data_IF_058124774226
#
_entry.id   IF_058124774226
#
_cell.length_a   1.000
_cell.length_b   1.000
_cell.length_c   1.000
_cell.angle_alpha   90.00
_cell.angle_beta   90.00
_cell.angle_gamma   90.00
#
_symmetry.space_group_name_H-M   'P 1'
#
loop_
_entity.id
_entity.type
_entity.pdbx_description
1 polymer ?
#
# COMPACT_ATOMS: atom_id res chain seq x y z
N UNK A 1 18.20 -39.91 -4.93
CA UNK A 1 17.96 -38.64 -5.57
C UNK A 1 18.33 -37.76 -4.78
N UNK A 2 18.62 -36.66 -4.85
CA UNK A 2 18.84 -35.10 -3.95
C UNK A 2 17.98 -34.12 -4.28
N UNK A 3 16.85 -34.22 -2.55
CA UNK A 3 15.16 -33.55 -2.65
C UNK A 3 15.85 -32.21 -2.86
N UNK A 4 15.43 -31.28 -3.77
CA UNK A 4 15.23 -30.20 -4.25
C UNK A 4 14.55 -29.21 -3.06
N UNK A 5 15.84 -28.90 -2.41
CA UNK A 5 15.03 -28.10 -1.08
C UNK A 5 14.32 -26.57 -1.73
N UNK A 6 13.10 -27.26 -1.56
CA UNK A 6 12.51 -25.74 -2.06
C UNK A 6 12.41 -23.89 -1.83
N UNK A 7 12.46 -23.58 -2.21
CA UNK A 7 13.28 -22.15 -1.59
C UNK A 7 12.34 -21.45 -0.57
N UNK A 8 12.93 -21.49 0.17
CA UNK A 8 12.20 -20.65 1.12
C UNK A 8 11.91 -19.34 1.11
N UNK A 9 10.32 -19.12 0.90
CA UNK A 9 9.82 -17.59 0.95
C UNK A 9 9.97 -16.83 1.69
N UNK A 10 10.46 -15.60 1.27
CA UNK A 10 11.22 -14.11 1.83
C UNK A 10 9.91 -13.16 2.14
N UNK A 11 9.16 -13.90 3.28
CA UNK A 11 8.50 -12.35 3.58
C UNK A 11 8.60 -11.20 4.28
N UNK A 12 8.48 -10.11 4.32
CA UNK A 12 8.72 -8.72 4.67
C UNK A 12 7.39 -8.37 5.16
N UNK A 13 7.13 -8.10 6.82
CA UNK A 13 5.48 -7.86 7.12
C UNK A 13 6.16 -6.48 8.08
N UNK A 14 4.72 -5.37 7.53
CA UNK A 14 5.75 -4.07 8.15
C UNK A 14 4.39 -3.72 8.98
N UNK A 15 4.37 -3.73 10.56
CA UNK A 15 3.11 -3.26 11.03
C UNK A 15 3.02 -1.93 11.56
N UNK A 16 1.93 -1.18 12.50
CA UNK A 16 1.76 0.28 12.62
C UNK A 16 2.70 -0.05 14.09
N UNK A 17 3.21 -0.56 14.67
CA UNK A 17 4.30 -0.79 15.85
C UNK A 17 5.66 -0.41 15.38
N UNK A 18 6.02 -0.73 13.53
CA UNK A 18 7.64 -1.35 13.39
C UNK A 18 7.45 0.16 12.12
N UNK A 19 7.48 1.52 12.77
CA UNK A 19 7.20 2.61 11.97
C UNK A 19 8.65 3.08 11.75
N UNK A 20 9.58 3.16 12.25
CA UNK A 20 10.88 3.09 12.76
C UNK A 20 11.31 2.35 11.24
N UNK A 21 11.43 1.21 11.04
CA UNK A 21 11.49 0.04 10.03
C UNK A 21 11.04 1.18 8.74
N UNK A 22 9.68 1.34 8.49
CA UNK A 22 8.87 2.13 7.98
C UNK A 22 9.74 3.46 6.95
N UNK A 23 10.51 3.99 8.23
CA UNK A 23 11.12 5.10 7.57
C UNK A 23 12.70 5.38 7.35
N UNK A 24 12.94 4.25 7.54
CA UNK A 24 14.95 3.83 7.12
C UNK A 24 14.88 3.29 6.06
N UNK A 25 16.17 3.13 5.42
CA UNK A 25 16.49 1.88 4.52
C UNK A 25 16.49 0.66 5.17
N UNK A 26 15.50 -0.45 3.95
CA UNK A 26 15.58 -1.65 4.34
C UNK A 26 16.99 -2.82 4.61
N UNK A 27 16.66 -3.38 5.72
CA UNK A 27 18.08 -4.30 5.71
C UNK A 27 18.17 -5.29 5.00
N UNK A 28 17.27 -5.85 3.64
CA UNK A 28 17.01 -6.60 2.92
C UNK A 28 17.97 -6.17 1.91
N UNK A 29 18.62 -6.89 1.06
CA UNK A 29 18.71 -6.84 -0.26
C UNK A 29 18.11 -6.92 -1.44
N UNK A 30 19.07 -5.98 -2.53
CA UNK A 30 18.03 -5.76 -3.94
C UNK A 30 17.43 -6.96 -4.39
N UNK A 31 15.87 -7.44 -4.90
CA UNK A 31 15.61 -8.46 -5.42
C UNK A 31 15.74 -9.75 -4.22
N UNK A 32 15.34 -9.54 -3.14
CA UNK A 32 15.29 -10.76 -1.76
C UNK A 32 14.12 -11.32 -1.54
N UNK A 33 13.10 -10.25 -1.84
CA UNK A 33 11.90 -10.25 -1.08
C UNK A 33 10.89 -10.80 -2.01
N UNK A 34 10.24 -12.12 -1.99
CA UNK A 34 9.25 -12.68 -2.11
C UNK A 34 7.76 -12.13 -1.61
N UNK A 35 7.19 -11.19 -1.14
CA UNK A 35 6.13 -11.04 -0.73
C UNK A 35 6.22 -9.83 0.27
N UNK A 36 5.39 -8.72 0.77
CA UNK A 36 5.59 -7.52 1.69
C UNK A 36 4.08 -7.48 1.89
N UNK A 37 3.61 -7.43 3.50
CA UNK A 37 2.30 -6.59 4.09
C UNK A 37 3.07 -5.86 4.92
N UNK A 38 2.01 -4.95 4.22
CA UNK A 38 2.12 -3.32 5.41
C UNK A 38 0.44 -3.47 5.67
N UNK A 39 0.36 -3.17 7.20
CA UNK A 39 -1.08 -3.12 7.71
C UNK A 39 -0.82 -2.07 8.56
N UNK A 40 -1.61 -0.81 8.61
CA UNK A 40 -1.73 0.52 9.12
C UNK A 40 -0.50 1.00 9.35
N UNK A 41 0.40 1.17 8.29
CA UNK A 41 1.66 1.84 8.50
C UNK A 41 1.57 3.33 7.88
N UNK A 42 1.23 3.19 6.54
CA UNK A 42 0.98 4.44 5.88
C UNK A 42 0.31 5.55 6.12
N UNK A 43 -0.40 5.70 7.12
CA UNK A 43 -0.97 7.03 7.33
C UNK A 43 -0.44 7.34 8.17
N UNK A 44 0.64 6.83 9.28
CA UNK A 44 1.80 7.64 9.85
C UNK A 44 3.10 7.72 9.51
N UNK A 45 3.12 8.05 7.99
CA UNK A 45 4.37 7.95 7.25
C UNK A 45 3.90 9.88 6.36
N UNK A 46 4.72 10.54 6.50
CA UNK A 46 5.06 11.86 5.97
C UNK A 46 4.83 11.69 4.56
N UNK A 47 4.35 12.56 3.51
CA UNK A 47 4.76 12.20 2.05
C UNK A 47 5.92 11.74 1.74
N UNK A 48 6.95 12.57 2.24
CA UNK A 48 8.46 12.33 1.84
C UNK A 48 8.81 11.18 2.18
N UNK A 49 8.32 10.28 3.64
CA UNK A 49 8.24 8.86 3.73
C UNK A 49 8.18 7.69 3.24
N UNK A 50 6.69 8.03 2.52
CA UNK A 50 5.78 7.22 1.16
C UNK A 50 6.57 7.16 0.73
N UNK A 51 7.21 8.35 0.19
CA UNK A 51 8.30 7.88 -1.34
C UNK A 51 8.99 7.41 -1.27
N UNK A 52 9.97 7.73 0.11
CA UNK A 52 11.04 6.52 0.19
C UNK A 52 11.15 5.51 0.78
N UNK A 53 10.12 4.94 1.54
CA UNK A 53 9.55 3.76 1.13
C UNK A 53 9.60 2.97 0.54
N UNK A 54 8.58 3.29 -0.61
CA UNK A 54 7.90 2.69 -1.90
C UNK A 54 9.34 2.79 -2.76
N UNK A 55 10.39 3.52 -2.78
CA UNK A 55 11.63 3.36 -3.33
C UNK A 55 12.27 2.19 -3.07
N UNK A 56 12.37 2.01 -1.87
CA UNK A 56 12.98 1.09 -0.36
C UNK A 56 12.65 -0.09 -1.14
N UNK A 57 10.80 -0.75 -0.98
CA UNK A 57 10.24 -1.31 -1.21
C UNK A 57 10.58 -1.99 -2.21
N UNK A 58 10.59 -1.00 -3.63
CA UNK A 58 11.07 -1.75 -4.82
C UNK A 58 12.31 -1.88 -5.39
N UNK A 59 13.40 -1.39 -4.25
CA UNK A 59 14.61 -1.79 -4.55
C UNK A 59 15.22 -3.47 -4.03
N UNK A 60 13.99 -3.70 -2.85
CA UNK A 60 14.66 -5.13 -2.27
C UNK A 60 13.17 -6.18 -2.96
N UNK A 61 12.26 -6.16 -3.46
CA UNK A 61 11.71 -7.11 -3.38
C UNK A 61 11.62 -7.37 -5.11
N UNK A 62 11.38 -8.92 -5.55
CA UNK A 62 12.17 -9.81 -6.83
C UNK A 62 11.19 -9.21 -8.18
N UNK A 63 11.51 -8.88 -9.00
CA UNK A 63 10.38 -8.73 -10.40
C UNK A 63 8.74 -9.36 -10.28
N UNK A 64 7.88 -9.25 -10.47
CA UNK A 64 6.89 -9.48 -10.06
C UNK A 64 6.57 -10.16 -8.55
N UNK A 65 7.02 -9.45 -7.39
CA UNK A 65 6.44 -9.59 -6.16
C UNK A 65 5.27 -8.99 -5.88
N UNK A 66 4.86 -8.98 -4.71
CA UNK A 66 3.53 -8.43 -4.33
C UNK A 66 3.86 -8.29 -2.91
N UNK A 67 3.22 -6.67 -3.12
CA UNK A 67 3.06 -6.05 -1.78
C UNK A 67 1.20 -5.40 -1.65
N UNK A 68 1.20 -6.25 -0.59
CA UNK A 68 -0.53 -5.78 0.27
C UNK A 68 -0.08 -4.30 1.37
N UNK A 69 -0.82 -3.88 1.00
CA UNK A 69 -1.01 -2.95 2.04
C UNK A 69 -2.35 -2.20 2.66
N UNK A 70 -2.59 -2.25 4.02
CA UNK A 70 -4.04 -2.25 4.54
C UNK A 70 -3.56 -0.73 4.93
N UNK A 71 -4.86 0.36 4.78
CA UNK A 71 -4.67 1.06 5.10
C UNK A 71 -6.02 1.90 5.80
N UNK A 72 -6.35 2.81 6.28
CA UNK A 72 -7.79 3.15 6.91
C UNK A 72 -8.26 4.03 5.56
N UNK A 73 -9.03 4.10 4.89
CA UNK A 73 -9.40 4.47 3.86
C UNK A 73 -10.03 6.10 4.65
N UNK A 74 -10.37 6.72 3.41
CA UNK A 74 -10.12 8.33 3.75
C UNK A 74 -11.35 9.10 4.23
N UNK A 75 -12.50 8.21 3.56
CA UNK A 75 -13.62 8.55 3.80
C UNK A 75 -14.33 7.88 5.58
N UNK A 76 -13.36 6.97 6.26
CA UNK A 76 -13.41 6.29 7.45
C UNK A 76 -12.87 7.19 8.14
N UNK A 77 -13.71 7.42 10.03
CA UNK A 77 -12.73 8.49 11.14
C UNK A 77 -11.87 7.78 11.02
N UNK A 78 -11.61 6.29 10.84
CA UNK A 78 -10.23 5.69 11.47
C UNK A 78 -9.23 6.72 10.81
N UNK A 79 -9.47 7.20 9.70
CA UNK A 79 -8.04 8.19 8.98
C UNK A 79 -7.56 8.86 9.81
N UNK A 80 -8.31 9.57 10.67
CA UNK A 80 -8.32 10.65 11.42
C UNK A 80 -8.52 10.57 12.70
N UNK A 81 -8.87 9.38 13.27
CA UNK A 81 -8.46 9.57 14.98
C UNK A 81 -7.43 9.31 15.59
N UNK A 82 -6.79 9.14 15.07
CA UNK A 82 -4.94 9.14 15.72
C UNK A 82 -4.58 10.76 15.59
N UNK A 83 -3.78 11.59 16.08
CA UNK A 83 -3.36 12.45 16.06
C UNK A 83 -1.85 12.64 15.69
N UNK A 84 -1.23 10.88 15.53
CA UNK A 84 -0.12 10.77 14.78
C UNK A 84 -0.36 10.86 13.43
N UNK A 85 -1.51 10.46 12.72
CA UNK A 85 -2.16 10.66 11.36
C UNK A 85 -1.10 12.06 10.56
N UNK A 86 -0.57 11.38 9.63
CA UNK A 86 0.04 12.71 8.58
C UNK A 86 -0.95 12.83 7.35
N UNK A 87 -0.81 14.08 6.93
CA UNK A 87 -1.44 14.59 5.91
C UNK A 87 -0.34 14.60 4.88
N UNK A 88 -1.14 14.36 3.25
CA UNK A 88 -2.85 13.68 3.22
C UNK A 88 -3.10 12.26 3.48
N UNK A 89 -4.53 12.53 3.90
CA UNK A 89 -4.62 10.69 4.09
C UNK A 89 -4.61 10.05 2.54
N UNK A 90 -4.45 8.72 2.48
CA UNK A 90 -3.89 7.70 1.80
C UNK A 90 -5.32 7.26 1.30
N UNK A 91 -5.77 7.92 -0.53
CA UNK A 91 -6.06 7.71 -1.11
C UNK A 91 -5.99 7.00 -2.62
N UNK A 92 -7.04 6.23 -2.96
CA UNK A 92 -6.49 5.28 -4.27
C UNK A 92 -5.62 5.82 -5.18
N UNK A 93 -6.11 7.18 -5.80
CA UNK A 93 -5.48 7.56 -7.03
C UNK A 93 -3.80 8.10 -6.57
N UNK A 94 -3.39 8.05 -5.33
CA UNK A 94 -1.83 8.27 -5.05
C UNK A 94 -1.53 7.05 -5.80
N UNK A 95 -2.15 5.78 -5.60
CA UNK A 95 -1.10 4.45 -6.13
C UNK A 95 -0.65 4.82 -7.32
N UNK A 96 -1.40 5.95 -8.33
CA UNK A 96 -0.86 6.16 -9.88
C UNK A 96 0.10 6.17 -9.65
N UNK A 97 0.76 7.62 -8.74
CA UNK A 97 2.30 8.07 -8.64
C UNK A 97 3.39 6.72 -8.49
N UNK A 98 3.18 5.87 -8.29
CA UNK A 98 3.69 4.55 -7.93
C UNK A 98 4.24 3.63 -9.18
N UNK A 99 3.56 3.98 -10.25
CA UNK A 99 3.65 3.34 -11.90
C UNK A 99 4.44 4.48 -12.59
N UNK A 100 5.24 3.94 -12.91
CA UNK A 100 5.96 4.85 -14.08
C UNK A 100 5.66 5.35 -15.53
N UNK A 101 4.44 4.71 -15.93
CA UNK A 101 3.94 5.01 -17.18
C UNK A 101 2.82 6.01 -16.62
N UNK A 102 2.44 5.79 -15.65
CA UNK A 102 1.37 6.97 -15.12
C UNK A 102 2.31 8.26 -15.11
N UNK A 103 3.24 8.27 -14.61
CA UNK A 103 4.20 9.28 -13.92
C UNK A 103 4.60 10.21 -15.45
N UNK A 104 4.94 9.61 -16.32
CA UNK A 104 5.26 10.04 -17.68
C UNK A 104 3.85 10.68 -18.50
N UNK A 105 2.82 10.57 -17.84
CA UNK A 105 1.72 11.45 -18.24
C UNK A 105 1.48 12.80 -17.97
N UNK A 106 2.14 13.22 -16.52
CA UNK A 106 2.43 14.43 -15.65
C UNK A 106 3.76 14.46 -15.85
N UNK A 107 4.67 15.23 -16.53
CA UNK A 107 5.64 16.11 -17.08
C UNK A 107 5.85 17.01 -15.18
N UNK A 108 4.78 17.16 -14.80
CA UNK A 108 5.29 18.24 -13.53
C UNK A 108 5.26 17.24 -12.50
N UNK A 109 5.19 16.23 -12.68
CA UNK A 109 4.99 15.29 -11.29
C UNK A 109 6.07 14.88 -10.46
N UNK A 110 6.38 14.78 -8.95
CA UNK A 110 7.40 14.40 -8.51
C UNK A 110 8.35 13.48 -8.80
N UNK A 111 9.48 13.57 -8.98
CA UNK A 111 10.35 13.31 -9.33
C UNK A 111 11.12 12.40 -8.28
N UNK A 112 11.28 12.46 -7.06
CA UNK A 112 11.36 11.82 -6.11
C UNK A 112 11.24 10.33 -6.26
N UNK A 113 10.16 10.24 -6.97
CA UNK A 113 9.42 8.24 -7.12
C UNK A 113 10.29 8.05 -8.28
N UNK A 114 10.93 6.82 -7.89
CA UNK A 114 12.30 5.77 -8.65
C UNK A 114 11.32 4.25 -8.84
N UNK A 115 10.30 3.69 -8.23
CA UNK A 115 9.73 2.68 -8.21
C UNK A 115 8.76 2.55 -9.29
N UNK A 116 8.24 1.36 -9.62
CA UNK A 116 7.46 1.24 -11.10
C UNK A 116 6.15 -0.05 -10.36
N UNK A 117 5.26 -0.06 -9.67
CA UNK A 117 4.12 -0.82 -9.52
C UNK A 117 3.27 -0.68 -10.15
N UNK A 118 2.10 -1.88 -10.46
CA UNK A 118 1.28 -2.20 -11.08
C UNK A 118 0.16 -2.28 -9.58
N UNK A 119 -0.56 -1.34 -9.55
CA UNK A 119 -1.40 -1.37 -8.43
C UNK A 119 -2.96 -1.83 -8.38
N UNK A 120 -3.42 -2.33 -8.07
CA UNK A 120 -4.93 -3.08 -7.41
C UNK A 120 -5.43 -2.14 -6.45
N UNK A 121 -6.74 -2.45 -6.55
CA UNK A 121 -7.18 -1.94 -4.56
C UNK A 121 -8.64 -2.95 -4.78
N UNK A 122 -9.18 -2.78 -3.58
CA UNK A 122 -10.27 -3.23 -2.64
C UNK A 122 -10.55 -2.45 -1.38
N UNK A 123 -11.75 -3.33 -0.59
CA UNK A 123 -12.21 -2.28 0.63
C UNK A 123 -12.26 -3.37 1.52
N UNK A 124 -12.20 -3.14 2.67
CA UNK A 124 -13.08 -3.39 3.69
C UNK A 124 -13.92 -2.65 4.05
N UNK A 125 -15.08 -3.08 3.41
CA UNK A 125 -16.57 -2.20 4.00
C UNK A 125 -17.18 -2.21 5.51
N UNK A 126 -18.08 -1.24 5.68
CA UNK A 126 -18.43 -1.60 6.48
C UNK A 126 -19.68 -2.76 7.08
N UNK A 127 -19.57 -3.14 7.89
CA UNK A 127 -20.10 -4.54 8.40
C UNK A 127 -21.94 -4.37 8.22
N UNK A 128 -22.16 -3.75 8.48
CA UNK A 128 -23.76 -3.32 7.75
C UNK A 128 -23.79 -2.99 6.46
N UNK A 129 -23.19 -3.82 5.67
CA UNK A 129 -23.37 -2.93 4.13
C UNK A 129 -22.61 -4.79 3.79
N UNK A 130 -22.84 -5.65 4.74
CA UNK A 130 -22.48 -6.74 4.00
C UNK A 130 -23.38 -7.74 3.33
N UNK A 131 -25.08 -7.66 4.10
CA UNK A 131 -26.31 -8.14 3.61
C UNK A 131 -26.66 -7.60 2.64
N UNK A 132 -26.19 -6.57 2.51
CA UNK A 132 -26.64 -5.59 0.97
C UNK A 132 -25.92 -5.93 -0.51
N UNK A 133 -27.11 -5.81 -1.64
CA UNK A 133 -26.29 -6.54 -2.95
C UNK A 133 -25.04 -5.76 -3.28
N UNK A 134 -24.16 -6.25 -4.18
CA UNK A 134 -22.93 -5.18 -5.00
C UNK A 134 -23.53 -3.71 -5.26
N UNK A 135 -24.32 -3.89 -6.01
CA UNK A 135 -24.79 -2.52 -6.54
C UNK A 135 -24.97 -1.48 -5.56
N UNK A 136 -25.43 -2.14 -4.60
CA UNK A 136 -26.10 -0.93 -3.38
C UNK A 136 -24.65 -0.67 -2.78
N UNK A 137 -23.81 -1.57 -2.73
CA UNK A 137 -22.35 -1.68 -1.29
C UNK A 137 -21.35 -0.49 -2.55
N UNK A 138 -21.56 -0.82 -3.49
CA UNK A 138 -20.73 0.10 -4.51
C UNK A 138 -21.28 1.72 -4.69
N UNK A 139 -22.44 1.62 -4.77
CA UNK A 139 -22.93 3.28 -4.77
C UNK A 139 -22.86 3.50 -3.11
N UNK A 140 -22.81 2.90 -2.12
CA UNK A 140 -22.46 3.66 -0.89
C UNK A 140 -20.35 3.67 -0.67
N UNK A 141 -20.17 2.81 -1.16
CA UNK A 141 -18.58 3.08 -1.09
C UNK A 141 -18.06 4.25 -2.04
N UNK A 142 -19.25 5.01 -2.96
CA UNK A 142 -18.69 6.09 -3.43
C UNK A 142 -18.81 7.29 -2.95
N UNK A 143 -20.25 7.20 -2.01
CA UNK A 143 -20.79 8.66 -1.73
C UNK A 143 -20.78 8.38 -0.17
N UNK A 144 -20.66 7.77 0.45
CA UNK A 144 -21.31 7.14 2.22
C UNK A 144 -19.89 7.53 2.74
N UNK A 145 -19.58 8.46 3.28
CA UNK A 145 -18.53 8.41 4.80
C UNK A 145 -19.18 7.05 5.56
N UNK A 146 -18.16 6.88 6.24
CA UNK A 146 -17.49 5.02 7.02
C UNK A 146 -18.34 4.28 6.00
N UNK A 147 -18.97 3.85 4.75
CA UNK A 147 -18.67 2.46 4.10
C UNK A 147 -17.74 1.80 3.90
N UNK A 148 -16.65 3.00 3.52
CA UNK A 148 -15.37 1.94 3.16
C UNK A 148 -14.25 2.16 4.42
N UNK A 149 -13.82 1.02 5.34
CA UNK A 149 -13.54 1.05 6.42
C UNK A 149 -11.77 1.34 6.38
N UNK A 150 -11.38 0.37 5.80
CA UNK A 150 -9.79 0.29 5.23
C UNK A 150 -9.57 0.14 3.72
N UNK A 151 -8.72 1.02 2.95
CA UNK A 151 -8.36 0.80 1.41
C UNK A 151 -6.96 -0.82 1.59
N UNK A 152 -7.54 -1.29 0.93
CA UNK A 152 -6.29 -2.59 1.07
C UNK A 152 -6.16 -2.67 -0.77
N UNK A 153 -4.45 -2.04 -0.65
CA UNK A 153 -3.94 -2.06 -2.45
C UNK A 153 -3.00 -3.37 -2.16
N UNK A 154 -3.01 -3.71 -3.39
CA UNK A 154 -2.13 -4.53 -3.70
C UNK A 154 -1.51 -4.16 -4.87
N UNK A 155 0.01 -4.23 -4.78
CA UNK A 155 1.24 -3.60 -5.57
C UNK A 155 2.05 -4.50 -6.07
N UNK A 156 1.96 -4.80 -7.35
CA UNK A 156 2.80 -5.98 -7.93
C UNK A 156 4.47 -5.02 -8.69
N UNK A 157 5.73 -5.36 -8.18
CA UNK A 157 6.87 -4.54 -8.65
C UNK A 157 6.49 -5.16 -10.23
N UNK A 158 6.64 -4.19 -11.13
CA UNK A 158 7.09 -4.51 -12.56
C UNK A 158 8.25 -4.55 -13.07
#
# INVERSE_FOLDING_TARGET
MVAKKEPKLVKLTILNKDLAVAKSKLKQAANSVDEVEMIHVLQYLTPAERIALFNELYRVMKPGAKCQSITPHWASNRAYADLRVEFPPVVEAWFFNLNEDARKQDPGGDKRYKCNFNATWGYAIHPLLHARNQEYQQHAMTFWKEAAQDLIATLTKG
#
